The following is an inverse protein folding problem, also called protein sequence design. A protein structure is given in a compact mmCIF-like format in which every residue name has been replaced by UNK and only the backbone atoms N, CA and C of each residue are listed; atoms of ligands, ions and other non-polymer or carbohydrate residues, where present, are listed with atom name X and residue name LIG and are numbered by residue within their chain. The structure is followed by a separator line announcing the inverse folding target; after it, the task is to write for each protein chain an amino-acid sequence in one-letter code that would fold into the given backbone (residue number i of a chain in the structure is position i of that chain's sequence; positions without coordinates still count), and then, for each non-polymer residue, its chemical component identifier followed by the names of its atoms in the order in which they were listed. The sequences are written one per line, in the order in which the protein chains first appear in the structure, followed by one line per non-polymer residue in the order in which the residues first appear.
data_IF_308132004497
#
_entry.id   IF_308132004497
#
_cell.length_a   1.000
_cell.length_b   1.000
_cell.length_c   1.000
_cell.angle_alpha   90.00
_cell.angle_beta   90.00
_cell.angle_gamma   90.00
#
_symmetry.space_group_name_H-M   'P 1'
#
loop_
_entity.id
_entity.type
_entity.pdbx_description
1 polymer ?
#
# COMPACT_ATOMS: atom_id res chain seq x y z
N UNK A 1 -20.71 36.51 -8.30
CA UNK A 1 -19.38 35.79 -8.67
C UNK A 1 -19.18 35.19 -7.65
N UNK A 2 -19.23 33.53 -8.23
CA UNK A 2 -18.72 32.54 -6.58
C UNK A 2 -17.10 32.66 -6.50
N UNK A 3 -16.66 33.05 -5.64
CA UNK A 3 -15.63 33.03 -5.30
C UNK A 3 -15.29 31.71 -5.74
N UNK A 4 -14.35 31.37 -6.75
CA UNK A 4 -13.78 29.97 -6.92
C UNK A 4 -12.88 30.22 -6.39
N UNK A 5 -12.00 30.66 -4.83
CA UNK A 5 -10.86 29.98 -4.88
C UNK A 5 -10.55 28.37 -4.98
N UNK A 6 -9.77 28.07 -5.54
CA UNK A 6 -9.36 26.80 -5.87
C UNK A 6 -8.12 26.81 -5.09
N UNK A 7 -8.26 25.60 -3.89
CA UNK A 7 -8.00 25.01 -3.07
C UNK A 7 -6.06 24.51 -3.37
N UNK A 8 -5.58 25.13 -3.60
CA UNK A 8 -4.08 25.23 -4.35
C UNK A 8 -3.26 24.86 -3.41
N UNK A 9 -3.35 24.43 -2.02
CA UNK A 9 -2.56 24.19 -1.08
C UNK A 9 -3.17 23.29 0.36
N UNK A 10 -2.64 22.14 0.81
CA UNK A 10 -3.22 21.55 2.15
C UNK A 10 -2.79 21.96 3.61
N UNK A 11 -3.00 22.35 4.00
CA UNK A 11 -1.73 21.82 5.48
C UNK A 11 -1.94 21.28 6.15
N UNK A 12 -0.66 20.19 5.82
CA UNK A 12 -0.68 18.74 6.95
C UNK A 12 -0.75 18.94 8.11
N UNK A 13 -1.97 19.39 8.61
CA UNK A 13 -2.21 19.42 10.63
C UNK A 13 -0.59 18.80 11.31
N UNK A 14 -0.38 18.21 11.17
CA UNK A 14 1.01 17.16 11.69
C UNK A 14 0.42 16.14 12.79
N UNK A 15 1.41 15.19 13.41
CA UNK A 15 0.62 14.71 14.30
C UNK A 15 0.78 14.88 15.59
N UNK A 16 1.72 15.92 15.82
CA UNK A 16 2.12 16.77 17.25
C UNK A 16 2.60 18.23 17.27
N UNK A 17 1.90 18.91 17.57
CA UNK A 17 2.81 20.48 17.86
C UNK A 17 3.93 20.34 18.96
N UNK A 18 3.81 19.38 19.71
CA UNK A 18 5.03 19.02 21.07
C UNK A 18 6.58 18.88 20.40
N UNK A 19 7.17 19.72 20.99
CA UNK A 19 8.58 19.71 20.67
C UNK A 19 9.24 18.42 20.84
N UNK A 20 8.80 18.29 22.11
CA UNK A 20 9.12 16.89 22.95
C UNK A 20 8.87 15.74 22.59
N UNK A 21 7.74 15.44 21.59
CA UNK A 21 7.12 14.22 21.22
C UNK A 21 7.65 14.38 19.36
N UNK A 22 7.60 15.15 19.05
CA UNK A 22 8.52 15.10 17.24
C UNK A 22 9.57 14.18 17.32
N UNK A 23 10.49 14.02 18.04
CA UNK A 23 11.85 13.29 18.09
C UNK A 23 11.63 11.84 17.56
N UNK A 24 10.47 11.46 19.54
CA UNK A 24 10.23 10.02 19.64
C UNK A 24 9.67 9.67 18.75
N UNK A 25 8.54 10.46 17.82
CA UNK A 25 7.84 10.26 16.80
C UNK A 25 8.64 9.34 15.66
N UNK A 26 9.49 10.72 15.15
CA UNK A 26 10.41 10.74 14.34
C UNK A 26 11.63 9.28 14.20
N UNK A 27 11.67 8.98 15.59
CA UNK A 27 12.58 7.69 15.95
C UNK A 27 11.69 6.01 15.36
N UNK A 28 10.54 6.60 15.56
CA UNK A 28 9.48 5.55 15.99
C UNK A 28 9.34 5.48 14.39
N UNK A 29 8.99 6.39 14.09
CA UNK A 29 8.49 5.98 12.34
C UNK A 29 9.85 5.51 11.63
N UNK A 30 10.86 5.61 11.42
CA UNK A 30 12.05 5.40 10.77
C UNK A 30 12.32 4.32 11.56
N UNK A 31 12.09 4.08 12.37
CA UNK A 31 12.15 2.26 12.86
C UNK A 31 11.39 1.37 12.10
N UNK A 32 10.55 1.70 12.34
CA UNK A 32 9.43 1.16 12.08
C UNK A 32 9.48 1.01 10.27
N UNK A 33 9.48 1.65 9.38
CA UNK A 33 9.86 1.67 7.95
C UNK A 33 10.71 1.18 7.97
N UNK A 34 12.36 1.43 8.41
CA UNK A 34 13.76 0.20 8.15
C UNK A 34 12.87 -1.49 8.39
N UNK A 35 12.46 -1.89 9.20
CA UNK A 35 12.07 -3.03 9.42
C UNK A 35 11.30 -3.16 8.36
N UNK A 36 10.21 -2.72 8.15
CA UNK A 36 9.25 -2.94 6.96
C UNK A 36 10.47 -3.45 5.48
N UNK A 37 11.09 -2.09 5.24
CA UNK A 37 11.54 -2.52 4.33
C UNK A 37 12.69 -3.52 4.27
N UNK A 38 13.36 -3.53 5.45
CA UNK A 38 14.49 -4.95 5.21
C UNK A 38 13.65 -6.20 5.04
N UNK A 39 12.22 -6.27 6.01
CA UNK A 39 11.89 -7.91 6.32
C UNK A 39 10.95 -7.77 4.97
N UNK A 40 10.34 -6.91 4.03
CA UNK A 40 9.92 -7.19 2.64
C UNK A 40 10.49 -7.48 1.78
N UNK A 41 11.50 -6.92 2.23
CA UNK A 41 13.14 -6.79 0.64
C UNK A 41 13.58 -8.74 0.82
N UNK A 42 13.80 -8.79 2.58
CA UNK A 42 14.33 -10.22 2.70
C UNK A 42 13.37 -11.41 2.07
N UNK A 43 11.94 -11.04 2.58
CA UNK A 43 11.19 -12.20 2.10
C UNK A 43 10.87 -12.35 0.52
N UNK A 44 10.79 -11.01 -0.62
CA UNK A 44 11.58 -11.13 -1.88
C UNK A 44 12.61 -11.86 -2.05
N UNK A 45 13.65 -11.66 -1.64
CA UNK A 45 15.18 -12.13 -1.53
C UNK A 45 15.22 -13.85 -1.10
N UNK A 46 14.33 -14.33 -0.23
CA UNK A 46 14.34 -15.12 0.42
C UNK A 46 13.26 -16.34 -1.41
N UNK A 47 12.05 -15.49 -1.63
CA UNK A 47 11.27 -15.94 -2.61
C UNK A 47 12.25 -16.46 -4.16
N UNK A 48 13.26 -15.35 -4.24
CA UNK A 48 13.87 -15.56 -5.28
C UNK A 48 15.30 -16.74 -5.24
N UNK A 49 15.27 -16.63 -4.17
CA UNK A 49 16.86 -17.51 -4.05
C UNK A 49 16.53 -18.81 -3.70
N UNK A 50 14.83 -19.20 -3.48
CA UNK A 50 15.03 -20.61 -2.86
C UNK A 50 13.93 -20.80 -3.94
N UNK A 51 13.98 -21.92 -5.25
CA UNK A 51 13.55 -22.50 -6.10
C UNK A 51 12.02 -23.44 -5.64
N UNK A 52 12.34 -23.87 -4.13
CA UNK A 52 11.55 -24.68 -3.57
C UNK A 52 10.59 -23.92 -2.81
N UNK A 53 10.29 -22.71 -3.00
CA UNK A 53 9.44 -21.66 -3.00
C UNK A 53 8.60 -21.12 -3.97
N UNK A 54 9.28 -21.65 -4.94
CA UNK A 54 7.90 -21.87 -5.95
C UNK A 54 6.59 -22.24 -5.85
N UNK A 55 5.76 -21.76 -4.72
CA UNK A 55 4.25 -22.10 -4.64
C UNK A 55 3.38 -21.20 -4.71
N UNK A 56 2.19 -21.38 -5.63
CA UNK A 56 1.36 -20.28 -5.83
C UNK A 56 0.87 -19.07 -4.62
N UNK A 57 1.33 -19.99 -3.25
CA UNK A 57 1.51 -18.66 -1.78
C UNK A 57 2.52 -17.76 -1.99
N UNK A 58 3.48 -18.40 -2.39
CA UNK A 58 4.73 -17.34 -2.49
C UNK A 58 4.84 -16.23 -3.29
N UNK A 59 4.14 -16.92 -4.68
CA UNK A 59 4.29 -15.43 -5.52
C UNK A 59 2.88 -14.52 -5.00
N UNK A 60 2.23 -15.25 -4.21
CA UNK A 60 1.28 -13.92 -3.67
C UNK A 60 2.46 -12.86 -2.79
N UNK A 61 2.78 -13.57 -1.73
CA UNK A 61 3.55 -13.04 -0.72
C UNK A 61 4.42 -12.41 -1.65
N UNK A 62 5.72 -12.61 -2.62
CA UNK A 62 6.30 -11.64 -2.96
C UNK A 62 5.39 -10.53 -3.69
N UNK A 63 4.08 -10.41 -4.06
CA UNK A 63 3.53 -9.41 -4.41
C UNK A 63 3.15 -8.53 -3.16
N UNK A 64 2.58 -9.40 -2.38
CA UNK A 64 2.26 -8.88 -1.12
C UNK A 64 3.38 -7.99 -0.63
N UNK A 65 4.54 -7.89 -0.51
CA UNK A 65 5.74 -7.33 0.06
C UNK A 65 6.36 -6.05 -0.66
N UNK A 66 6.17 -6.87 -2.04
CA UNK A 66 6.16 -5.08 -3.12
C UNK A 66 5.14 -4.03 -2.38
N UNK A 67 4.12 -4.66 -2.35
CA UNK A 67 2.96 -3.66 -1.98
C UNK A 67 2.86 -2.83 -1.06
N UNK A 68 3.75 -3.53 0.01
CA UNK A 68 3.76 -2.82 1.27
C UNK A 68 5.20 -2.39 1.80
N UNK A 69 5.93 -2.33 0.70
CA UNK A 69 6.97 -1.14 0.40
C UNK A 69 6.75 0.09 -0.23
N UNK A 70 6.05 -0.17 -1.03
CA UNK A 70 5.52 0.70 -1.99
C UNK A 70 4.54 1.94 -1.30
N UNK A 71 3.52 0.74 -0.51
CA UNK A 71 2.32 1.69 0.54
C UNK A 71 3.21 2.44 1.57
N UNK A 72 4.59 1.86 2.61
CA UNK A 72 5.09 2.61 3.46
C UNK A 72 5.56 3.49 2.96
N UNK A 73 6.37 3.48 1.38
CA UNK A 73 7.13 4.68 1.03
C UNK A 73 6.51 5.86 0.44
N UNK A 74 5.01 5.78 0.22
CA UNK A 74 4.04 6.47 -0.62
C UNK A 74 3.94 7.73 0.91
N UNK A 75 3.64 7.07 1.86
CA UNK A 75 3.15 7.92 3.61
C UNK A 75 4.40 8.34 4.53
N UNK A 76 4.91 7.39 4.62
CA UNK A 76 6.20 7.81 5.54
C UNK A 76 7.04 8.59 5.42
N UNK A 77 8.06 9.17 4.02
CA UNK A 77 8.71 9.98 3.90
C UNK A 77 7.88 11.38 4.46
N UNK A 78 6.77 11.44 3.55
CA UNK A 78 6.08 12.79 3.36
C UNK A 78 5.58 13.24 5.43
N UNK A 79 5.48 12.00 5.87
CA UNK A 79 5.42 12.30 7.66
C UNK A 79 6.58 12.39 8.03
N UNK A 80 7.67 12.05 7.98
CA UNK A 80 8.57 12.36 8.17
C UNK A 80 9.43 13.79 8.34
N UNK A 81 9.68 14.03 6.84
CA UNK A 81 9.46 15.03 6.54
C UNK A 81 8.74 16.10 7.11
N UNK A 82 7.30 16.06 7.19
CA UNK A 82 6.97 16.90 8.25
C UNK A 82 7.21 17.10 10.04
N UNK A 83 7.84 15.92 9.96
CA UNK A 83 8.56 16.15 11.52
C UNK A 83 9.12 16.76 11.53
N UNK A 84 10.27 16.66 10.26
CA UNK A 84 11.85 17.44 10.70
C UNK A 84 11.96 18.36 10.12
N UNK A 85 11.08 19.20 9.16
CA UNK A 85 11.31 20.54 8.22
C UNK A 85 10.54 21.24 8.75
N UNK A 86 9.17 20.40 9.91
CA UNK A 86 8.72 22.01 10.03
C UNK A 86 7.45 22.38 9.30
N UNK A 87 7.44 21.95 7.67
CA UNK A 87 7.01 22.57 6.70
C UNK A 87 5.88 21.38 6.43
N UNK A 88 4.91 22.29 6.65
CA UNK A 88 3.22 21.28 6.80
C UNK A 88 3.16 21.94 5.30
N UNK A 89 3.20 22.05 4.55
CA UNK A 89 2.43 22.44 3.13
C UNK A 89 2.55 21.56 1.92
N UNK A 90 1.70 20.99 1.45
CA UNK A 90 1.78 19.72 0.30
C UNK A 90 0.73 20.46 -0.60
N UNK A 91 1.60 20.17 -1.78
CA UNK A 91 0.52 20.97 -2.97
C UNK A 91 -1.04 20.13 -2.91
N UNK A 92 -1.88 20.47 -3.19
CA UNK A 92 -3.52 19.83 -3.78
C UNK A 92 -2.84 18.63 -4.57
N UNK A 93 -2.33 18.74 -6.08
CA UNK A 93 -1.79 17.64 -6.89
C UNK A 93 -1.19 16.61 -5.52
N UNK A 94 0.19 16.67 -5.11
CA UNK A 94 1.09 15.63 -4.40
C UNK A 94 0.15 15.28 -3.05
N UNK A 95 -0.82 15.88 -2.67
CA UNK A 95 -1.85 15.48 -1.62
C UNK A 95 -2.86 14.30 -2.43
N UNK A 96 -3.74 14.78 -3.41
CA UNK A 96 -4.14 13.77 -4.22
C UNK A 96 -3.29 12.43 -4.71
N UNK A 97 -2.38 12.60 -5.67
CA UNK A 97 -1.77 11.93 -5.85
C UNK A 97 -1.15 11.02 -4.72
N UNK A 98 -0.80 11.28 -3.50
CA UNK A 98 -0.64 10.65 -2.22
C UNK A 98 -1.98 9.54 -1.38
N UNK A 99 -2.78 10.45 -1.79
CA UNK A 99 -4.02 9.62 -1.79
C UNK A 99 -4.50 8.58 -2.28
N UNK A 100 -4.20 8.90 -3.58
CA UNK A 100 -4.34 7.92 -4.73
C UNK A 100 -3.33 6.46 -4.55
N UNK A 101 -2.86 6.64 -4.61
CA UNK A 101 -1.52 6.03 -4.51
C UNK A 101 -1.51 5.24 -3.16
N UNK A 102 -1.82 5.39 -1.94
CA UNK A 102 -1.83 4.69 -0.70
C UNK A 102 -3.54 3.99 -0.75
N UNK A 103 -4.58 4.68 -1.34
CA UNK A 103 -5.51 3.72 -1.20
C UNK A 103 -5.60 2.71 -2.42
N UNK A 104 -4.62 2.99 -3.39
CA UNK A 104 -4.42 1.83 -4.89
C UNK A 104 -3.83 0.66 -3.72
N UNK A 105 -2.75 0.82 -3.50
CA UNK A 105 -1.63 -0.01 -2.48
C UNK A 105 -2.68 -0.97 -1.39
N UNK A 106 -3.40 -0.04 -0.81
CA UNK A 106 -4.19 -0.99 0.67
C UNK A 106 -5.35 -1.65 -0.17
N UNK A 107 -6.02 -1.11 -1.38
CA UNK A 107 -6.82 -2.11 -1.54
C UNK A 107 -6.62 -3.44 -2.29
N UNK A 108 -5.11 -3.00 -2.96
CA UNK A 108 -4.47 -4.18 -3.44
C UNK A 108 -3.84 -5.61 -2.23
N UNK A 109 -3.34 -4.69 -1.36
CA UNK A 109 -3.03 -5.74 -0.16
C UNK A 109 -4.02 -6.72 1.03
N UNK A 110 -5.54 -5.88 0.36
CA UNK A 110 -6.81 -6.21 0.91
C UNK A 110 -6.94 -7.71 0.01
N UNK A 111 -6.92 -7.09 -1.80
CA UNK A 111 -7.46 -8.18 -2.29
C UNK A 111 -6.19 -9.34 -2.48
N UNK A 112 -4.97 -8.83 -2.03
CA UNK A 112 -3.86 -9.74 -2.37
C UNK A 112 -4.29 -11.18 -0.87
N UNK A 113 -4.39 -10.23 -0.08
CA UNK A 113 -4.75 -11.01 1.46
C UNK A 113 -5.86 -12.03 1.35
N UNK A 114 -6.91 -11.82 0.60
CA UNK A 114 -8.50 -12.13 0.07
C UNK A 114 -7.96 -13.31 -0.92
N UNK A 115 -7.21 -13.44 -1.55
CA UNK A 115 -6.74 -14.53 -3.08
C UNK A 115 -5.74 -15.62 -1.99
N UNK A 116 -5.03 -15.41 -1.17
CA UNK A 116 -3.75 -16.07 0.03
C UNK A 116 -4.85 -16.96 0.51
N UNK A 117 -6.08 -16.20 1.40
CA UNK A 117 -7.01 -16.81 1.97
C UNK A 117 -7.72 -17.79 1.25
N UNK A 118 -8.09 -17.42 -0.12
CA UNK A 118 -8.96 -18.26 -1.15
C UNK A 118 -8.15 -19.57 -1.61
N UNK A 119 -6.75 -19.40 -1.84
CA UNK A 119 -5.66 -20.29 -1.92
C UNK A 119 -5.88 -21.50 -1.17
N UNK A 120 -5.54 -21.13 0.55
CA UNK A 120 -5.50 -21.85 1.56
C UNK A 120 -6.73 -22.60 1.66
N UNK A 121 -7.64 -22.29 1.19
CA UNK A 121 -9.16 -22.54 1.51
C UNK A 121 -9.31 -23.47 0.55
N UNK A 122 -9.07 -23.80 -0.73
CA UNK A 122 -8.72 -24.37 -2.25
C UNK A 122 -7.80 -25.28 -1.76
N UNK A 123 -6.74 -25.71 -1.15
CA UNK A 123 -5.69 -26.47 -0.57
C UNK A 123 -6.70 -27.57 0.03
N UNK A 124 -6.87 -27.08 1.47
CA UNK A 124 -7.38 -27.80 3.03
C UNK A 124 -9.35 -28.28 1.80
N UNK A 125 -10.00 -27.67 1.39
CA UNK A 125 -11.15 -28.25 1.32
C UNK A 125 -11.52 -29.01 -0.28
N UNK A 126 -10.58 -28.85 -1.24
CA UNK A 126 -10.41 -29.31 -2.42
C UNK A 126 -9.23 -29.76 -2.99
N UNK A 127 -8.52 -30.38 -2.27
CA UNK A 127 -7.40 -31.11 -2.65
C UNK A 127 -7.28 -32.26 -3.95
N UNK A 128 -8.42 -32.69 -4.20
CA UNK A 128 -7.65 -33.02 -5.71
C UNK A 128 -8.52 -32.62 -6.85
N UNK A 129 -8.88 -31.31 -6.79
CA UNK A 129 -8.93 -30.41 -7.77
C UNK A 129 -7.86 -29.01 -7.67
N UNK A 130 -7.27 -28.89 -6.55
CA UNK A 130 -6.47 -27.67 -6.11
C UNK A 130 -5.33 -27.60 -7.02
N UNK A 131 -4.57 -28.26 -7.45
CA UNK A 131 -3.46 -28.68 -8.67
C UNK A 131 -4.28 -28.23 -10.14
N UNK A 132 -5.54 -28.61 -10.40
CA UNK A 132 -5.83 -28.09 -11.91
C UNK A 132 -6.95 -26.82 -11.84
N UNK A 133 -7.23 -26.00 -10.34
CA UNK A 133 -7.83 -24.82 -10.09
C UNK A 133 -6.64 -23.91 -10.20
N UNK A 134 -5.78 -23.75 -9.30
CA UNK A 134 -4.55 -23.18 -8.61
C UNK A 134 -3.11 -23.53 -9.39
N UNK A 135 -3.53 -22.82 -10.69
CA UNK A 135 -2.30 -22.86 -11.70
C UNK A 135 -1.68 -21.71 -11.43
N UNK A 136 -0.41 -21.51 -12.29
CA UNK A 136 0.28 -20.21 -12.13
C UNK A 136 -0.41 -19.58 -13.46
N UNK A 137 -0.63 -19.70 -13.90
CA UNK A 137 -2.00 -18.81 -14.91
C UNK A 137 -2.78 -18.54 -14.02
N UNK A 138 -3.76 -18.86 -12.85
CA UNK A 138 -4.79 -18.41 -12.67
C UNK A 138 -4.20 -17.31 -11.40
N UNK A 139 -3.05 -17.60 -11.21
CA UNK A 139 -2.28 -17.05 -9.70
C UNK A 139 -2.35 -15.38 -10.56
N UNK A 140 -1.28 -15.34 -11.83
CA UNK A 140 -1.04 -14.54 -12.65
C UNK A 140 -2.64 -13.49 -12.76
N UNK A 141 -3.83 -14.18 -13.36
CA UNK A 141 -4.71 -13.36 -13.57
C UNK A 141 -5.79 -12.65 -12.03
N UNK A 142 -5.59 -14.03 -11.28
CA UNK A 142 -5.94 -13.23 -9.24
C UNK A 142 -4.89 -11.97 -8.88
N UNK A 143 -3.25 -12.01 -9.16
CA UNK A 143 -2.95 -10.90 -8.87
C UNK A 143 -3.57 -9.12 -9.73
N UNK A 144 -3.37 -9.79 -11.15
CA UNK A 144 -3.65 -8.71 -12.17
C UNK A 144 -5.11 -8.21 -11.98
N UNK A 145 -6.16 -8.92 -11.20
CA UNK A 145 -7.10 -8.81 -11.03
C UNK A 145 -7.54 -7.58 -9.77
N UNK A 146 -6.30 -7.75 -8.56
CA UNK A 146 -6.40 -7.78 -7.31
C UNK A 146 -5.91 -6.01 -7.86
N UNK A 147 -4.83 -5.73 -8.84
CA UNK A 147 -4.22 -4.39 -9.19
C UNK A 147 -5.06 -3.66 -9.66
N UNK A 148 -5.68 -4.11 -10.51
CA UNK A 148 -6.95 -3.89 -11.44
C UNK A 148 -8.51 -3.13 -10.46
N UNK A 149 -8.78 -3.93 -9.50
CA UNK A 149 -9.27 -3.79 -8.66
C UNK A 149 -9.01 -2.35 -7.92
N UNK A 150 -8.39 -2.76 -7.27
CA UNK A 150 -7.15 -1.72 -6.34
C UNK A 150 -7.43 0.12 -6.85
N UNK A 151 -6.98 -0.66 -8.01
CA UNK A 151 -6.69 0.78 -8.99
C UNK A 151 -8.48 1.57 -9.07
N UNK A 152 -8.65 0.74 -9.85
CA UNK A 152 -10.78 1.16 -9.79
C UNK A 152 -10.83 1.53 -8.47
N UNK A 153 -10.86 1.28 -7.60
CA UNK A 153 -11.85 1.88 -6.05
C UNK A 153 -10.95 2.74 -5.77
N UNK A 154 -9.73 2.93 -5.67
CA UNK A 154 -8.41 3.96 -5.40
C UNK A 154 -9.18 5.39 -6.31
N UNK A 155 -9.46 4.88 -7.59
CA UNK A 155 -10.14 5.86 -8.32
C UNK A 155 -10.93 6.49 -7.82
N UNK A 156 -11.99 5.98 -7.52
CA UNK A 156 -13.33 6.63 -7.11
C UNK A 156 -13.32 7.18 -6.06
N UNK A 157 -12.80 6.67 -5.13
CA UNK A 157 -12.57 7.11 -3.32
C UNK A 157 -11.49 8.30 -3.83
N UNK A 158 -10.87 8.60 -3.98
CA UNK A 158 -9.79 9.94 -4.97
C UNK A 158 -10.71 10.31 -5.64
N UNK A 159 -11.17 10.31 -6.63
CA UNK A 159 -12.43 11.46 -7.30
C UNK A 159 -13.39 11.47 -6.64
N UNK A 160 -13.93 10.93 -6.14
CA UNK A 160 -15.18 11.73 -5.13
C UNK A 160 -14.79 12.59 -3.95
N UNK A 161 -13.67 12.19 -3.68
CA UNK A 161 -13.19 13.08 -2.45
C UNK A 161 -12.60 14.26 -2.82
N UNK A 162 -12.09 14.51 -3.80
CA UNK A 162 -11.45 15.59 -4.43
C UNK A 162 -12.59 16.35 -5.73
N UNK A 163 -13.94 15.80 -5.90
CA UNK A 163 -14.96 15.88 -6.57
C UNK A 163 -16.04 17.01 -5.48
N UNK A 164 -15.61 16.65 -4.07
CA UNK A 164 -16.44 17.22 -3.17
C UNK A 164 -15.91 18.99 -2.63
N UNK A 165 -16.84 19.65 -3.21
CA UNK A 165 -16.76 21.45 -3.05
C UNK A 165 -16.56 21.64 -1.83
N UNK A 166 -15.24 21.56 -0.94
CA UNK A 166 -15.05 22.12 0.42
C UNK A 166 -14.88 24.09 -0.11
#
# INVERSE_FOLDING_TARGET
MENRTEVTQFILLGLTNDPGLQLPLFVTFLLIYTINLVGNLGMILLIVLDSRLYTPMYFFLGNLSLVDICYSSAVTPTVMAGLLLGDKIITYNACAAQMFFFGTFAFVENYLLASMAYDRYAAVCKPLHYTTTMTTSVCSYLIIGCYVCGFLSASIITGNTFSLIF
#
